data_IF_211501744543
#
_entry.id   IF_211501744543
#
_cell.length_a   1.000
_cell.length_b   1.000
_cell.length_c   1.000
_cell.angle_alpha   90.00
_cell.angle_beta   90.00
_cell.angle_gamma   90.00
#
_symmetry.space_group_name_H-M   'P 1'
#
loop_
_entity.id
_entity.type
_entity.pdbx_description
1 polymer ?
#
# COMPACT_ATOMS: atom_id res chain seq x y z
N UNK A 1 -7.62 30.32 2.86
CA UNK A 1 -7.30 28.55 2.23
C UNK A 1 -7.29 28.16 0.62
N UNK A 2 -8.33 29.03 -0.13
CA UNK A 2 -8.51 29.05 -1.36
C UNK A 2 -7.39 30.19 -2.54
N UNK A 3 -7.19 31.55 -1.86
CA UNK A 3 -6.41 31.96 -2.89
C UNK A 3 -4.96 31.58 -2.64
N UNK A 4 -4.49 30.71 -1.86
CA UNK A 4 -3.43 30.04 -1.92
C UNK A 4 -2.89 28.93 -2.51
N UNK A 5 -4.52 28.14 -3.17
CA UNK A 5 -4.44 26.96 -3.89
C UNK A 5 -4.56 27.99 -5.42
N UNK A 6 -4.85 28.77 -5.27
CA UNK A 6 -5.14 29.50 -6.97
C UNK A 6 -3.72 30.38 -7.01
N UNK A 7 -2.96 31.26 -5.62
CA UNK A 7 -1.19 30.87 -5.92
C UNK A 7 -0.46 30.21 -6.55
N UNK A 8 -0.49 28.72 -5.51
CA UNK A 8 0.20 27.81 -5.70
C UNK A 8 0.14 26.73 -7.82
N UNK A 9 -1.41 26.94 -7.65
CA UNK A 9 -1.91 26.56 -9.07
C UNK A 9 -1.35 27.53 -10.50
N UNK A 10 -0.94 29.11 -10.01
CA UNK A 10 -0.94 29.48 -11.34
C UNK A 10 0.76 29.50 -11.22
N UNK A 11 1.24 29.44 -10.25
CA UNK A 11 2.70 29.11 -10.28
C UNK A 11 3.21 28.11 -11.17
N UNK A 12 2.55 26.62 -10.92
CA UNK A 12 2.45 25.52 -11.54
C UNK A 12 2.20 25.59 -12.94
N UNK A 13 1.43 26.53 -13.54
CA UNK A 13 1.03 26.47 -15.07
C UNK A 13 2.11 27.39 -15.49
N UNK A 14 2.87 28.34 -14.96
CA UNK A 14 3.97 28.95 -15.03
C UNK A 14 5.68 27.89 -15.45
N UNK A 15 5.57 27.09 -14.28
CA UNK A 15 6.57 25.98 -13.55
C UNK A 15 6.02 24.81 -13.69
N UNK A 16 5.48 23.94 -14.80
CA UNK A 16 4.59 22.80 -14.63
C UNK A 16 5.83 21.59 -14.10
N UNK A 17 7.24 21.75 -14.20
CA UNK A 17 7.78 20.95 -13.32
C UNK A 17 8.61 20.94 -12.10
N UNK A 18 7.98 22.62 -11.29
CA UNK A 18 7.85 22.50 -9.95
C UNK A 18 7.65 21.91 -8.57
N UNK A 19 8.65 21.27 -7.77
CA UNK A 19 7.81 20.66 -6.94
C UNK A 19 6.79 21.01 -5.75
N UNK A 20 6.84 22.79 -5.98
CA UNK A 20 5.46 22.44 -5.61
C UNK A 20 4.24 22.06 -5.55
N UNK A 21 4.31 21.05 -6.69
CA UNK A 21 2.87 20.19 -6.82
C UNK A 21 2.29 19.13 -5.94
N UNK A 22 3.28 19.09 -4.99
CA UNK A 22 3.72 18.46 -3.89
C UNK A 22 2.68 19.23 -2.26
N UNK A 23 3.21 20.87 -2.74
CA UNK A 23 2.36 21.82 -1.81
C UNK A 23 0.99 22.09 -1.67
N UNK A 24 0.94 22.27 -3.38
CA UNK A 24 -0.35 22.70 -3.94
C UNK A 24 -1.26 21.30 -3.45
N UNK A 25 -1.10 19.80 -3.98
CA UNK A 25 -1.60 18.57 -3.67
C UNK A 25 -1.70 18.56 -1.88
N UNK A 26 -1.26 18.96 -0.60
CA UNK A 26 -1.24 18.88 0.56
C UNK A 26 -2.41 19.83 1.20
N UNK A 27 -2.26 20.97 -0.19
CA UNK A 27 -3.41 22.15 0.38
C UNK A 27 -4.53 21.78 -0.31
N UNK A 28 -5.11 20.82 -1.40
CA UNK A 28 -6.20 20.34 -1.95
C UNK A 28 -6.52 19.64 -0.44
N UNK A 29 -5.85 18.57 -0.38
CA UNK A 29 -6.38 17.52 0.63
C UNK A 29 -6.68 17.96 1.98
N UNK A 30 -6.12 19.04 2.62
CA UNK A 30 -6.72 19.71 4.06
C UNK A 30 -8.22 20.24 3.44
N UNK A 31 -7.95 20.67 1.71
CA UNK A 31 -9.81 21.39 1.53
C UNK A 31 -10.44 20.55 1.27
N UNK A 32 -10.28 19.00 1.47
CA UNK A 32 -11.59 17.67 1.55
C UNK A 32 -11.64 17.54 -0.08
N UNK A 33 -10.27 17.83 -0.96
CA UNK A 33 -10.54 17.43 -2.36
C UNK A 33 -9.66 16.82 -2.64
N UNK A 34 -9.45 15.60 -1.69
CA UNK A 34 -8.55 14.71 -1.83
C UNK A 34 -8.30 13.67 -3.09
N UNK A 35 -9.35 13.57 -4.10
CA UNK A 35 -9.05 12.53 -5.62
C UNK A 35 -8.37 13.44 -6.36
N UNK A 36 -8.59 14.89 -6.40
CA UNK A 36 -7.58 15.99 -6.84
C UNK A 36 -6.17 15.66 -6.32
N UNK A 37 -6.20 16.28 -5.13
CA UNK A 37 -4.39 15.94 -4.71
C UNK A 37 -3.71 14.69 -4.97
N UNK A 38 -4.59 13.62 -5.38
CA UNK A 38 -4.52 12.27 -5.49
C UNK A 38 -3.32 12.22 -7.08
N UNK A 39 -4.49 12.62 -8.21
CA UNK A 39 -3.91 12.97 -9.14
C UNK A 39 -2.93 13.76 -9.53
N UNK A 40 -2.78 15.13 -8.79
CA UNK A 40 -1.75 15.70 -9.30
C UNK A 40 -0.44 15.47 -8.86
N UNK A 41 -0.59 14.62 -7.28
CA UNK A 41 1.03 13.67 -6.86
C UNK A 41 1.19 13.24 -7.98
N UNK A 42 0.24 12.31 -8.51
CA UNK A 42 0.48 11.12 -9.18
C UNK A 42 1.58 11.69 -10.53
N UNK A 43 0.80 12.73 -10.88
CA UNK A 43 1.17 13.46 -12.10
C UNK A 43 3.12 14.23 -11.95
N UNK A 44 3.23 14.71 -10.46
CA UNK A 44 4.40 15.44 -10.21
C UNK A 44 5.45 14.29 -9.93
N UNK A 45 4.67 12.92 -9.31
CA UNK A 45 5.93 11.96 -9.01
C UNK A 45 6.13 10.57 -10.42
N UNK A 46 5.64 10.71 -11.65
CA UNK A 46 5.92 10.69 -12.62
C UNK A 46 7.06 11.35 -13.30
N UNK A 47 7.37 13.02 -13.31
CA UNK A 47 8.25 13.61 -13.24
C UNK A 47 9.57 13.66 -12.13
N UNK A 48 8.97 13.41 -11.15
CA UNK A 48 9.75 13.22 -9.71
C UNK A 48 9.88 12.02 -9.40
N UNK A 49 10.50 11.08 -9.42
CA UNK A 49 10.10 9.97 -8.49
C UNK A 49 10.75 9.32 -7.11
N UNK A 50 12.08 10.63 -7.03
CA UNK A 50 12.75 10.47 -6.29
C UNK A 50 12.03 11.43 -4.92
N UNK A 51 10.80 12.22 -5.08
CA UNK A 51 10.74 13.35 -4.62
C UNK A 51 9.57 12.91 -3.05
N UNK A 52 10.70 12.76 -2.11
CA UNK A 52 9.99 12.24 -0.45
C UNK A 52 8.68 12.90 -0.24
N UNK A 53 8.44 13.98 -0.27
CA UNK A 53 7.25 14.82 0.31
C UNK A 53 5.89 14.44 -0.29
N UNK A 54 6.35 14.19 -1.96
CA UNK A 54 5.47 13.58 -2.51
C UNK A 54 4.55 12.26 -2.37
N UNK A 55 5.44 11.50 -2.21
CA UNK A 55 4.87 10.13 -1.18
C UNK A 55 4.04 10.02 0.20
N UNK A 56 5.10 10.73 1.25
CA UNK A 56 4.49 11.56 2.13
C UNK A 56 2.73 12.08 2.46
N UNK A 57 2.86 13.08 0.87
CA UNK A 57 1.58 14.04 1.20
C UNK A 57 0.56 12.75 0.45
N UNK A 58 0.85 11.52 -0.86
CA UNK A 58 -0.06 10.75 -1.10
C UNK A 58 -0.16 9.51 -0.03
N UNK A 59 0.58 9.65 0.91
CA UNK A 59 0.08 8.69 2.21
C UNK A 59 -0.95 9.23 3.11
N UNK A 60 -0.76 10.65 3.39
CA UNK A 60 -1.86 10.97 3.73
C UNK A 60 -3.31 11.93 3.16
N UNK A 61 -3.40 11.75 1.96
CA UNK A 61 -4.50 11.07 0.78
C UNK A 61 -5.17 9.78 1.53
N UNK A 62 -4.45 8.82 1.30
CA UNK A 62 -4.71 7.34 1.05
C UNK A 62 -4.92 7.17 2.81
N UNK A 63 -4.58 7.86 3.80
CA UNK A 63 -4.84 7.60 5.26
C UNK A 63 -6.57 8.20 5.65
N UNK A 64 -6.28 9.72 4.94
CA UNK A 64 -7.76 10.45 4.96
C UNK A 64 -8.76 9.64 4.24
N UNK A 65 -9.06 9.02 3.20
CA UNK A 65 -9.84 8.03 2.63
C UNK A 65 -9.99 7.10 3.53
N UNK A 66 -8.97 6.51 4.59
CA UNK A 66 -9.05 5.46 5.10
C UNK A 66 -8.48 4.13 4.46
N UNK A 67 -7.76 4.12 3.69
CA UNK A 67 -6.80 3.17 2.54
C UNK A 67 -5.34 3.13 3.79
N UNK A 68 -5.78 2.43 5.07
CA UNK A 68 -4.29 2.25 5.56
C UNK A 68 -3.09 2.01 5.09
N UNK A 69 -3.36 0.76 4.38
CA UNK A 69 -2.62 -0.01 3.89
C UNK A 69 -1.84 0.58 2.88
N UNK A 70 -2.68 1.08 1.85
CA UNK A 70 -2.09 1.82 1.04
C UNK A 70 -0.86 3.22 1.52
N UNK A 71 -1.67 3.21 2.57
CA UNK A 71 -1.03 5.04 3.11
C UNK A 71 0.59 4.44 3.82
N UNK A 72 0.41 3.50 4.42
CA UNK A 72 1.98 2.93 4.97
C UNK A 72 2.83 2.81 3.30
N UNK A 73 2.28 2.25 2.40
CA UNK A 73 3.30 2.16 1.42
C UNK A 73 3.63 3.12 1.18
N UNK A 74 3.28 4.13 0.67
CA UNK A 74 3.54 5.57 0.59
C UNK A 74 4.30 6.03 1.51
N UNK A 75 4.18 5.81 2.73
CA UNK A 75 4.71 6.22 3.77
C UNK A 75 6.35 5.93 3.76
N UNK A 76 6.67 4.60 3.74
CA UNK A 76 7.39 3.98 3.52
C UNK A 76 8.50 4.37 2.59
N UNK A 77 7.59 4.48 1.75
CA UNK A 77 8.39 4.82 0.21
C UNK A 77 8.73 6.67 0.73
N UNK A 78 8.17 7.24 1.33
CA UNK A 78 8.76 8.62 1.37
C UNK A 78 9.98 8.03 2.53
N UNK A 79 10.04 7.71 3.50
CA UNK A 79 11.13 6.95 4.52
C UNK A 79 12.32 6.47 3.55
N UNK A 80 11.82 5.61 2.87
CA UNK A 80 13.21 4.66 1.70
C UNK A 80 14.32 6.46 0.98
N UNK A 81 13.20 7.43 0.79
CA UNK A 81 13.90 8.26 0.05
C UNK A 81 14.57 9.11 0.83
N UNK A 82 14.10 9.72 1.99
CA UNK A 82 14.08 10.20 3.25
C UNK A 82 14.34 9.69 4.31
N UNK A 83 15.42 9.16 4.90
CA UNK A 83 15.30 8.20 6.34
C UNK A 83 14.98 9.04 7.32
N UNK A 84 15.45 10.24 7.32
CA UNK A 84 15.70 11.86 8.14
C UNK A 84 14.40 12.21 8.34
N UNK A 85 13.54 12.33 7.56
CA UNK A 85 12.28 12.92 7.54
C UNK A 85 10.98 12.78 9.05
N UNK A 86 11.45 13.11 9.36
CA UNK A 86 10.57 13.33 10.90
C UNK A 86 9.27 13.36 10.68
N UNK A 87 8.29 14.20 9.67
CA UNK A 87 7.36 13.86 9.55
C UNK A 87 7.10 12.58 8.67
N UNK A 88 7.63 11.81 8.58
CA UNK A 88 7.51 10.20 7.41
C UNK A 88 7.31 9.32 8.57
N UNK A 89 8.03 9.80 9.47
CA UNK A 89 8.24 8.54 10.34
C UNK A 89 7.51 8.77 11.40
N UNK A 90 6.88 10.11 11.40
CA UNK A 90 5.56 10.25 12.48
C UNK A 90 4.03 9.54 11.91
N UNK A 91 4.19 9.67 10.87
CA UNK A 91 3.12 9.16 10.10
C UNK A 91 3.36 7.57 9.81
N UNK A 92 4.34 6.98 9.76
CA UNK A 92 4.59 5.71 9.64
C UNK A 92 4.19 5.09 11.15
N UNK A 93 4.47 6.07 12.61
CA UNK A 93 4.64 5.46 13.89
C UNK A 93 3.16 5.07 13.97
N UNK A 94 2.38 6.40 13.54
CA UNK A 94 0.46 6.63 13.89
C UNK A 94 0.27 5.58 13.08
N UNK A 95 0.46 5.32 11.64
CA UNK A 95 0.13 4.06 10.87
C UNK A 95 0.05 2.81 11.65
N UNK A 96 1.34 2.25 11.94
CA UNK A 96 1.29 1.18 12.59
C UNK A 96 1.04 1.10 13.94
N UNK A 97 0.72 1.91 15.21
CA UNK A 97 -0.16 2.01 16.08
C UNK A 97 -1.34 2.10 15.71
N UNK A 98 -2.45 2.55 14.64
CA UNK A 98 -3.87 2.08 13.72
C UNK A 98 -3.60 0.88 13.85
N UNK A 99 -3.19 0.61 12.65
CA UNK A 99 -2.93 -1.49 12.47
C UNK A 99 -2.66 -2.23 13.26
N UNK A 100 -2.25 -2.05 14.34
CA UNK A 100 -1.78 -2.85 15.36
C UNK A 100 -0.43 -3.64 15.12
N UNK A 101 0.26 -3.06 14.17
CA UNK A 101 2.11 -3.53 13.79
C UNK A 101 2.62 -2.75 14.92
N UNK A 102 2.80 -3.21 16.08
CA UNK A 102 3.47 -3.08 17.53
C UNK A 102 5.10 -2.80 17.07
N UNK A 103 5.35 -3.97 16.64
CA UNK A 103 6.73 -3.90 16.21
C UNK A 103 7.60 -2.50 15.49
N UNK A 104 6.83 -2.94 14.39
CA UNK A 104 6.94 -1.71 13.37
C UNK A 104 6.47 -0.27 13.66
N UNK A 105 5.92 0.33 14.62
CA UNK A 105 5.39 1.35 15.45
C UNK A 105 6.65 1.44 16.35
N UNK A 106 6.93 0.77 16.89
CA UNK A 106 8.29 1.19 18.17
C UNK A 106 9.72 0.96 17.76
N UNK A 107 10.02 0.40 16.52
CA UNK A 107 11.40 0.68 15.55
C UNK A 107 11.54 2.63 14.98
N UNK A 108 9.86 2.35 14.10
CA UNK A 108 9.68 3.62 13.42
C UNK A 108 9.72 5.06 14.75
N UNK A 109 9.08 5.21 16.06
CA UNK A 109 9.44 5.67 16.94
C UNK A 109 10.72 5.84 17.76
N UNK A 110 11.69 5.19 18.03
CA UNK A 110 12.95 4.70 18.36
C UNK A 110 13.76 5.45 17.57
N UNK A 111 13.68 5.07 16.14
CA UNK A 111 13.64 6.26 14.95
C UNK A 111 13.94 7.76 15.17
N UNK A 112 12.92 7.76 15.57
CA UNK A 112 12.66 9.46 15.83
C UNK A 112 13.43 10.04 16.93
N UNK A 113 13.35 8.80 17.71
CA UNK A 113 13.97 9.23 19.31
C UNK A 113 15.85 9.28 18.90
N UNK A 114 16.18 8.98 18.08
CA UNK A 114 17.50 8.58 17.79
C UNK A 114 18.23 9.94 16.75
N UNK A 115 16.91 10.78 16.06
CA UNK A 115 16.71 12.55 15.45
C UNK A 115 16.63 13.08 16.49
N UNK A 116 15.92 13.08 17.20
CA UNK A 116 15.35 13.97 18.07
C UNK A 116 14.87 13.24 19.53
N UNK A 117 16.10 13.05 20.46
CA UNK A 117 15.76 13.10 21.49
C UNK A 117 15.17 13.39 22.51
N UNK A 118 14.91 14.31 22.44
CA UNK A 118 14.08 15.52 23.34
C UNK A 118 12.77 15.56 23.20
N UNK A 119 12.29 14.36 22.15
CA UNK A 119 10.70 14.60 21.71
C UNK A 119 10.11 13.79 22.94
N UNK A 120 9.43 14.12 23.90
CA UNK A 120 8.56 13.87 24.75
C UNK A 120 7.20 13.37 24.51
N UNK A 121 6.40 14.37 23.01
CA UNK A 121 5.54 12.96 22.62
C UNK A 121 5.89 11.61 21.77
N UNK A 122 7.21 12.04 21.45
CA UNK A 122 7.37 10.08 20.96
C UNK A 122 7.84 9.07 22.21
N UNK A 123 8.63 10.11 23.15
CA UNK A 123 8.71 8.91 24.42
C UNK A 123 7.07 8.52 24.87
N UNK A 124 6.22 9.48 25.37
CA UNK A 124 5.07 9.00 25.69
C UNK A 124 4.30 7.80 24.63
N UNK A 125 4.66 8.09 23.73
CA UNK A 125 3.93 7.02 22.92
C UNK A 125 4.61 5.39 22.86
N UNK A 126 6.20 5.81 22.78
CA UNK A 126 6.39 4.55 22.90
C UNK A 126 6.48 3.68 24.43
N UNK A 127 6.14 4.97 25.23
CA UNK A 127 6.08 4.01 26.73
C UNK A 127 4.92 3.54 26.58
N UNK A 128 3.33 3.75 26.25
CA UNK A 128 2.21 3.66 25.93
C UNK A 128 1.92 2.24 25.09
N UNK A 129 3.00 1.78 24.23
CA UNK A 129 3.14 0.78 23.29
C UNK A 129 2.79 -0.32 24.11
N UNK A 130 1.99 -1.69 23.71
CA UNK A 130 1.86 -2.54 24.48
C UNK A 130 3.37 -3.24 24.43
N UNK A 131 4.10 -3.65 25.36
CA UNK A 131 5.05 -4.83 25.35
C UNK A 131 4.57 -5.57 24.71
N UNK A 132 6.12 -6.04 23.53
CA UNK A 132 5.64 -7.40 23.07
C UNK A 132 5.24 -8.31 23.59
N UNK A 133 4.21 -8.84 23.77
CA UNK A 133 3.88 -10.35 24.27
C UNK A 133 4.82 -10.78 23.60
N UNK A 134 5.21 -11.69 23.51
CA UNK A 134 5.90 -12.89 22.55
C UNK A 134 4.97 -14.12 22.45
N UNK A 135 4.15 -13.28 21.41
CA UNK A 135 3.42 -14.12 20.30
C UNK A 135 4.36 -14.53 19.60
N UNK A 136 5.20 -15.74 19.66
CA UNK A 136 6.09 -16.68 19.02
C UNK A 136 5.14 -16.61 17.51
N UNK A 137 6.02 -15.62 16.74
CA UNK A 137 5.35 -15.99 15.39
C UNK A 137 5.23 -17.28 14.86
N UNK A 138 3.88 -17.74 14.51
CA UNK A 138 4.40 -18.91 13.58
C UNK A 138 4.72 -19.21 12.74
N UNK A 139 6.11 -19.17 13.45
CA UNK A 139 7.60 -19.54 12.03
C UNK A 139 6.63 -19.94 11.01
N UNK A 140 7.33 -19.36 10.11
CA UNK A 140 7.04 -19.71 8.42
C UNK A 140 6.99 -21.20 8.10
N UNK A 141 6.11 -21.96 8.31
CA UNK A 141 6.13 -23.61 8.29
C UNK A 141 6.79 -23.62 6.65
N UNK A 142 8.38 -23.66 6.49
CA UNK A 142 8.69 -24.51 5.89
C UNK A 142 8.10 -25.66 5.79
N UNK A 143 7.05 -26.09 4.50
CA UNK A 143 6.26 -27.07 4.05
C UNK A 143 7.33 -28.08 4.29
N UNK A 144 7.28 -28.62 5.27
CA UNK A 144 8.44 -30.24 5.50
C UNK A 144 8.23 -30.85 4.37
N UNK A 145 9.87 -30.47 3.41
CA UNK A 145 9.55 -31.06 2.21
C UNK A 145 8.89 -32.27 1.93
N UNK A 146 7.99 -31.86 1.06
CA UNK A 146 7.51 -32.99 0.33
C UNK A 146 8.52 -34.11 -0.59
N UNK A 147 8.52 -35.69 0.21
CA UNK A 147 9.77 -35.87 -0.47
C UNK A 147 9.08 -35.76 -1.86
N UNK A 148 9.80 -35.75 -2.93
CA UNK A 148 9.69 -36.35 -4.28
C UNK A 148 9.26 -37.41 -4.98
N UNK A 149 8.51 -37.96 -4.52
CA UNK A 149 7.45 -39.21 -4.45
C UNK A 149 6.43 -38.93 -5.46
N UNK A 150 6.09 -38.28 -6.78
CA UNK A 150 4.42 -38.90 -6.92
C UNK A 150 3.31 -37.60 -6.90
N UNK A 151 3.27 -36.44 -7.16
CA UNK A 151 2.23 -35.82 -7.24
C UNK A 151 1.80 -35.72 -8.63
N UNK A 152 2.16 -36.63 -9.45
CA UNK A 152 1.60 -36.95 -10.68
C UNK A 152 0.89 -37.93 -10.72
N UNK A 153 0.60 -39.04 -9.66
CA UNK A 153 -0.25 -40.43 -9.70
C UNK A 153 -1.45 -39.81 -8.77
N UNK A 154 -1.40 -38.97 -8.05
CA UNK A 154 -2.63 -38.45 -7.28
C UNK A 154 -3.63 -37.88 -8.44
N UNK A 155 -3.49 -37.10 -9.38
CA UNK A 155 -4.19 -36.59 -11.00
C UNK A 155 -4.29 -37.19 -11.78
N UNK A 156 -3.71 -38.65 -11.84
CA UNK A 156 -4.49 -39.45 -12.72
C UNK A 156 -5.83 -40.37 -12.20
N UNK A 157 -5.61 -40.37 -10.99
CA UNK A 157 -7.32 -41.37 -10.32
C UNK A 157 -8.42 -40.20 -10.56
N UNK A 158 -8.37 -38.87 -10.23
CA UNK A 158 -9.10 -37.66 -10.31
C UNK A 158 -9.89 -37.41 -11.95
N UNK A 159 -9.66 -38.05 -12.86
CA UNK A 159 -9.24 -38.11 -14.22
C UNK A 159 -10.16 -38.93 -14.76
N UNK A 160 -10.20 -40.18 -14.51
CA UNK A 160 -10.93 -41.71 -14.56
C UNK A 160 -12.30 -41.33 -13.96
N UNK A 161 -12.51 -40.76 -12.81
CA UNK A 161 -14.22 -40.55 -12.07
C UNK A 161 -15.15 -40.01 -12.97
N UNK A 162 -14.48 -38.53 -13.74
CA UNK A 162 -15.09 -37.64 -14.34
C UNK A 162 -15.69 -37.76 -16.08
N UNK A 163 -15.32 -39.14 -16.90
CA UNK A 163 -15.34 -39.76 -17.56
C UNK A 163 -16.57 -40.53 -17.71
N UNK A 164 -17.46 -41.03 -16.70
CA UNK A 164 -18.45 -42.16 -16.40
C UNK A 164 -20.01 -40.93 -17.18
N UNK A 165 -20.04 -39.65 -16.66
CA UNK A 165 -20.67 -38.54 -16.39
C UNK A 165 -20.88 -38.01 -17.34
N UNK A 166 -20.65 -38.20 -18.60
CA UNK A 166 -20.48 -37.27 -19.73
C UNK A 166 -21.02 -38.13 -21.18
N UNK A 167 -21.69 -39.10 -21.09
CA UNK A 167 -22.05 -40.18 -22.08
C UNK A 167 -23.32 -40.39 -22.22
N UNK A 168 -24.02 -39.50 -21.52
CA UNK A 168 -25.82 -39.24 -21.67
C UNK A 168 -26.70 -38.30 -22.37
N UNK A 169 -26.03 -37.27 -22.71
CA UNK A 169 -26.74 -36.31 -23.26
C UNK A 169 -26.05 -35.84 -24.32
N UNK A 170 -25.86 -36.52 -26.04
CA UNK A 170 -25.20 -35.71 -26.93
C UNK A 170 -26.78 -35.91 -27.96
N UNK A 171 -27.12 -35.51 -28.58
CA UNK A 171 -28.62 -34.95 -29.10
C UNK A 171 -28.26 -35.43 -30.85
N UNK A 172 -29.38 -35.92 -31.80
CA UNK A 172 -28.84 -37.03 -32.99
C UNK A 172 -28.75 -35.95 -33.87
N UNK A 173 -27.93 -36.31 -34.72
CA UNK A 173 -27.35 -35.61 -35.88
C UNK A 173 -28.18 -35.11 -37.05
N UNK A 174 -28.18 -34.00 -37.23
CA UNK A 174 -28.84 -33.03 -38.27
C UNK A 174 -29.83 -34.02 -39.38
N UNK A 175 -30.77 -33.82 -40.39
CA UNK A 175 -30.98 -34.14 -41.26
C UNK A 175 -30.81 -33.96 -42.22
N UNK A 176 -29.84 -34.71 -43.79
CA UNK A 176 -29.65 -33.91 -44.62
C UNK A 176 -30.83 -33.98 -45.62
N UNK A 177 -30.83 -32.29 -45.65
CA UNK A 177 -31.48 -31.41 -46.93
C UNK A 177 -31.00 -32.27 -48.05
N UNK A 178 -32.04 -32.41 -49.57
CA UNK A 178 -31.58 -32.69 -50.66
C UNK A 178 -31.17 -31.48 -51.53
N UNK A 179 -30.51 -31.07 -52.17
CA UNK A 179 -30.10 -30.04 -52.86
C UNK A 179 -31.04 -30.17 -54.20
N UNK A 180 -31.75 -29.34 -54.53
CA UNK A 180 -32.31 -28.62 -55.72
C UNK A 180 -31.51 -28.15 -56.82
#
# INVERSE_FOLDING_TARGET
>A
MEKELERLRAKLQEDPDSLLFAQYADLLRKAGRIEEAIDVLNRGIMKHPNYSMAYLVLGRCYRDQGAMDTAIKNFEQAFSLDRQSLPALRELADAYIKTGNVKKAREALEHILAIDPLDEETRRKLESLPKEEEKKEPEKTETPGVPETDFFAFFEEVIEEKKQETAAKAPPPPEAKPEP
#
